data_IF_698927073981
#
_entry.id   IF_698927073981
#
_cell.length_a   1.000
_cell.length_b   1.000
_cell.length_c   1.000
_cell.angle_alpha   90.00
_cell.angle_beta   90.00
_cell.angle_gamma   90.00
#
_symmetry.space_group_name_H-M   'P 1'
#
loop_
_entity.id
_entity.type
_entity.pdbx_description
1 polymer ?
#
# COMPACT_ATOMS: atom_id res chain seq x y z
N UNK A 1 13.84 16.73 34.11
CA UNK A 1 12.46 16.52 33.62
C UNK A 1 12.38 15.95 32.15
N UNK A 2 12.21 14.64 32.43
CA UNK A 2 12.12 14.08 30.99
C UNK A 2 10.95 14.53 30.20
N UNK A 3 11.41 14.50 28.94
CA UNK A 3 10.12 15.26 27.77
C UNK A 3 9.33 13.56 27.78
N UNK A 4 7.98 14.05 27.64
CA UNK A 4 7.30 13.14 27.35
C UNK A 4 7.09 13.11 25.64
N UNK A 5 7.68 11.93 25.42
CA UNK A 5 8.15 11.53 23.72
C UNK A 5 6.80 10.66 23.65
N UNK A 6 5.90 11.11 22.96
CA UNK A 6 4.52 10.54 22.85
C UNK A 6 4.85 8.94 22.31
N UNK A 7 4.33 8.21 22.82
CA UNK A 7 4.40 6.44 21.85
C UNK A 7 3.89 6.55 21.61
N UNK A 8 4.53 6.73 19.82
CA UNK A 8 4.46 6.54 18.78
C UNK A 8 4.24 4.82 18.34
N UNK A 9 3.08 3.75 18.65
CA UNK A 9 3.05 2.61 18.32
C UNK A 9 2.73 2.46 16.83
N UNK A 10 2.38 1.15 16.89
CA UNK A 10 1.59 0.42 15.53
C UNK A 10 0.20 1.42 15.63
N UNK A 11 -0.04 2.28 13.82
CA UNK A 11 -1.23 2.74 13.87
C UNK A 11 -1.55 2.23 12.35
N UNK A 12 -2.77 1.69 12.62
CA UNK A 12 -3.99 1.26 11.35
C UNK A 12 -5.14 2.42 11.47
N UNK A 13 -5.40 2.48 10.39
CA UNK A 13 -6.99 3.35 10.52
C UNK A 13 -7.51 3.11 9.03
N UNK A 14 -8.58 2.94 9.03
CA UNK A 14 -9.62 3.12 7.98
C UNK A 14 -10.54 3.87 7.49
N UNK A 15 -10.64 4.66 6.40
CA UNK A 15 -11.87 5.49 6.47
C UNK A 15 -12.40 5.38 5.30
N UNK A 16 -13.72 5.77 5.33
CA UNK A 16 -15.01 5.32 4.15
C UNK A 16 -14.46 7.06 2.65
N UNK A 17 -14.68 6.12 1.42
CA UNK A 17 -14.58 6.78 0.88
C UNK A 17 -15.53 8.04 0.63
N UNK A 18 -15.07 8.92 -0.10
CA UNK A 18 -15.57 10.14 -0.68
C UNK A 18 -16.81 9.61 -1.30
N UNK A 19 -17.94 10.19 -1.40
CA UNK A 19 -19.95 9.52 -1.93
C UNK A 19 -19.16 9.40 -3.76
N UNK A 20 -18.31 10.07 -3.82
CA UNK A 20 -17.98 9.98 -5.52
C UNK A 20 -17.04 9.13 -5.68
N UNK A 21 -16.29 8.53 -5.16
CA UNK A 21 -15.86 7.10 -5.76
C UNK A 21 -16.02 5.86 -4.78
N UNK A 22 -17.16 5.51 -3.93
CA UNK A 22 -17.82 4.31 -3.07
C UNK A 22 -18.28 3.82 -4.10
N UNK A 23 -18.46 3.91 -5.48
CA UNK A 23 -18.79 2.94 -6.65
C UNK A 23 -18.00 2.41 -6.55
N UNK A 24 -16.27 2.67 -6.84
CA UNK A 24 -15.25 2.32 -7.72
C UNK A 24 -14.05 1.87 -6.01
N UNK A 25 -14.17 2.43 -4.59
CA UNK A 25 -13.20 2.47 -3.72
C UNK A 25 -14.25 1.77 -2.63
N UNK A 26 -13.40 0.45 -2.17
CA UNK A 26 -13.86 0.32 -0.96
C UNK A 26 -13.53 0.47 0.01
N UNK A 27 -12.67 1.18 0.58
CA UNK A 27 -11.99 1.43 1.88
C UNK A 27 -11.08 2.11 0.94
N UNK A 28 -10.35 3.32 2.14
CA UNK A 28 -9.20 4.05 1.76
C UNK A 28 -8.73 3.73 3.47
N UNK A 29 -7.28 3.38 3.68
CA UNK A 29 -6.58 3.05 4.68
C UNK A 29 -5.09 3.56 4.90
N UNK A 30 -4.68 3.88 6.23
CA UNK A 30 -3.17 4.03 6.41
C UNK A 30 -2.58 3.25 7.42
N UNK A 31 -1.57 3.35 7.36
CA UNK A 31 -0.54 2.29 8.61
C UNK A 31 0.86 3.04 8.68
N UNK A 32 1.20 3.04 10.20
CA UNK A 32 1.96 3.55 10.18
C UNK A 32 2.66 2.72 11.74
N UNK A 33 4.42 2.74 11.41
CA UNK A 33 4.94 1.78 12.49
C UNK A 33 6.30 2.33 12.35
N UNK A 34 6.84 3.18 13.74
CA UNK A 34 7.99 3.64 13.90
C UNK A 34 9.56 2.53 13.81
N UNK A 35 9.14 1.78 14.08
CA UNK A 35 10.20 0.54 14.86
C UNK A 35 9.86 -0.72 14.54
N UNK A 36 9.23 -1.33 12.88
CA UNK A 36 8.67 -2.32 12.69
C UNK A 36 9.62 -3.78 12.87
N UNK A 37 9.05 -4.82 13.42
CA UNK A 37 10.06 -5.76 13.73
C UNK A 37 10.06 -6.63 12.38
N UNK A 38 11.63 -6.78 11.94
CA UNK A 38 11.13 -7.65 10.99
C UNK A 38 11.13 -8.71 10.10
N UNK A 39 10.11 -8.86 10.72
CA UNK A 39 9.00 -10.46 10.49
C UNK A 39 8.52 -10.18 9.20
N UNK A 40 8.61 -11.27 8.53
CA UNK A 40 7.66 -11.67 7.21
C UNK A 40 6.15 -11.69 7.77
N UNK A 41 5.59 -10.98 6.69
CA UNK A 41 3.81 -11.07 7.18
C UNK A 41 3.81 -11.51 5.72
N UNK A 42 2.47 -12.58 6.32
CA UNK A 42 1.73 -13.22 4.94
C UNK A 42 0.60 -12.06 4.55
N UNK A 43 0.28 -11.98 3.56
CA UNK A 43 -0.84 -11.05 3.04
C UNK A 43 -1.85 -12.09 1.90
N UNK A 44 -3.06 -12.27 2.43
CA UNK A 44 -4.10 -13.38 1.75
C UNK A 44 -4.92 -12.53 0.79
N UNK A 45 -5.05 -13.74 -0.63
CA UNK A 45 -5.63 -12.62 -1.22
C UNK A 45 -7.20 -12.51 -1.21
N UNK A 46 -7.31 -11.32 -1.45
CA UNK A 46 -8.93 -11.14 -1.45
C UNK A 46 -9.73 -10.59 -2.32
N UNK A 47 -9.15 -11.03 -3.26
CA UNK A 47 -9.53 -10.34 -4.91
C UNK A 47 -9.87 -8.88 -5.22
N UNK A 48 -9.29 -7.89 -4.21
CA UNK A 48 -9.44 -6.56 -4.35
C UNK A 48 -8.02 -5.59 -4.23
N UNK A 49 -7.91 -5.39 -5.74
CA UNK A 49 -6.43 -4.66 -6.22
C UNK A 49 -6.65 -3.44 -5.09
N UNK A 50 -5.35 -2.91 -5.01
CA UNK A 50 -4.69 -1.65 -4.31
C UNK A 50 -4.19 -0.73 -4.78
N UNK A 51 -4.16 0.59 -4.35
CA UNK A 51 -3.28 1.86 -5.15
C UNK A 51 -2.72 1.87 -3.56
N UNK A 52 -1.26 2.38 -3.45
CA UNK A 52 -0.38 1.96 -2.51
C UNK A 52 0.32 3.40 -2.74
N UNK A 53 0.57 4.00 -1.51
CA UNK A 53 1.80 4.87 -1.71
C UNK A 53 2.77 5.05 0.10
N UNK A 54 3.81 4.73 -0.22
CA UNK A 54 4.81 4.09 0.87
C UNK A 54 5.30 5.53 1.06
N UNK A 55 5.03 5.95 2.55
CA UNK A 55 5.43 7.51 2.94
C UNK A 55 6.79 7.46 3.26
N UNK A 56 6.57 6.15 3.88
CA UNK A 56 8.07 6.22 4.67
C UNK A 56 8.86 5.03 4.08
N UNK A 57 9.54 4.14 4.40
CA UNK A 57 10.23 3.04 3.78
C UNK A 57 9.55 1.62 3.43
N UNK A 58 9.92 1.32 2.06
CA UNK A 58 8.59 0.63 1.15
C UNK A 58 9.38 -0.77 1.71
N UNK A 59 8.10 -1.25 1.40
CA UNK A 59 8.27 -3.06 1.93
C UNK A 59 9.18 -3.70 1.34
N UNK A 60 9.73 -5.05 1.33
CA UNK A 60 10.38 -5.99 0.47
C UNK A 60 9.01 -7.08 -0.02
N UNK A 61 9.33 -7.94 -0.81
CA UNK A 61 8.41 -8.65 -1.61
C UNK A 61 9.12 -9.66 -1.90
N UNK A 62 8.34 -10.89 -1.07
CA UNK A 62 9.50 -12.35 -1.99
C UNK A 62 8.76 -12.72 -3.31
N UNK A 63 9.62 -12.56 -3.85
CA UNK A 63 9.25 -13.17 -5.49
C UNK A 63 9.17 -14.36 -5.26
N UNK A 64 8.43 -15.27 -6.90
CA UNK A 64 8.53 -16.70 -6.56
C UNK A 64 9.86 -17.57 -6.71
N UNK A 65 10.77 -16.81 -7.01
CA UNK A 65 12.70 -17.53 -7.17
C UNK A 65 12.60 -17.56 -5.61
N UNK A 66 12.19 -17.16 -4.36
CA UNK A 66 12.87 -17.03 -3.27
C UNK A 66 13.17 -15.49 -3.06
N UNK A 67 13.91 -14.99 -4.05
CA UNK A 67 14.45 -13.59 -3.89
C UNK A 67 13.55 -12.57 -3.70
N UNK A 68 14.18 -12.09 -2.45
CA UNK A 68 13.74 -10.75 -2.07
C UNK A 68 14.06 -8.93 -2.63
N UNK A 69 12.57 -8.65 -2.86
CA UNK A 69 12.63 -7.58 -3.72
C UNK A 69 11.82 -6.01 -3.30
N UNK A 70 12.35 -4.59 -2.97
CA UNK A 70 12.20 -3.53 -2.89
C UNK A 70 10.90 -3.49 -3.69
N UNK A 71 9.73 -3.29 -2.66
CA UNK A 71 8.47 -2.63 -3.84
C UNK A 71 8.74 -1.26 -4.44
N UNK A 72 8.35 -0.99 -5.55
CA UNK A 72 7.97 0.69 -5.77
C UNK A 72 7.59 1.57 -4.61
N UNK A 73 7.70 2.44 -4.12
CA UNK A 73 7.16 3.58 -3.12
C UNK A 73 5.84 3.93 -3.55
N UNK A 74 5.25 3.92 -4.99
CA UNK A 74 3.68 4.05 -5.28
C UNK A 74 3.86 2.95 -6.52
N UNK A 75 2.85 2.32 -5.87
CA UNK A 75 2.38 0.63 -6.84
C UNK A 75 0.85 0.97 -6.59
N UNK A 76 0.50 0.36 -7.77
CA UNK A 76 -0.65 -0.58 -7.76
C UNK A 76 -0.57 -2.25 -7.95
N UNK A 77 -1.07 -2.80 -6.58
CA UNK A 77 -1.00 -3.62 -6.35
C UNK A 77 -2.22 -4.75 -6.78
N UNK A 78 -2.37 -5.48 -8.24
CA UNK A 78 -3.37 -5.86 -8.78
C UNK A 78 -3.65 -7.08 -7.99
N UNK A 79 -5.08 -7.53 -8.22
CA UNK A 79 -5.35 -8.94 -7.72
C UNK A 79 -4.52 -10.11 -7.40
N UNK A 80 -4.68 -10.68 -6.47
CA UNK A 80 -3.59 -12.23 -6.23
C UNK A 80 -4.27 -13.31 -6.73
N UNK A 81 -3.78 -14.39 -7.23
CA UNK A 81 -4.01 -15.40 -7.05
C UNK A 81 -3.50 -16.49 -5.97
N UNK A 82 -2.67 -16.03 -5.36
CA UNK A 82 -1.53 -16.67 -4.27
C UNK A 82 -1.25 -15.75 -3.44
N UNK A 83 -1.08 -16.08 -1.71
CA UNK A 83 -0.32 -15.29 -0.86
C UNK A 83 0.81 -14.31 -1.35
N UNK A 84 1.43 -13.45 -0.46
CA UNK A 84 2.26 -12.59 -0.48
C UNK A 84 3.11 -12.56 0.53
N UNK A 85 4.25 -13.29 0.84
CA UNK A 85 5.70 -12.95 1.74
C UNK A 85 5.88 -11.31 1.27
N UNK A 86 5.80 -10.53 2.34
CA UNK A 86 6.28 -9.26 3.17
C UNK A 86 7.01 -9.11 4.21
N UNK A 87 8.22 -7.97 3.79
CA UNK A 87 8.75 -7.59 5.00
C UNK A 87 9.37 -6.04 5.47
N UNK A 88 9.00 -5.14 6.22
CA UNK A 88 9.69 -4.13 6.67
C UNK A 88 11.41 -4.11 6.40
N UNK A 89 11.59 -2.72 5.73
CA UNK A 89 13.15 -2.53 6.18
C UNK A 89 13.65 -1.54 6.65
N UNK A 90 12.63 -0.96 7.48
CA UNK A 90 12.56 0.51 8.47
C UNK A 90 11.55 0.95 8.35
N UNK A 91 11.42 1.86 8.96
CA UNK A 91 9.86 2.69 9.57
C UNK A 91 9.16 2.83 8.75
N UNK A 92 8.13 2.11 8.62
CA UNK A 92 6.59 2.06 7.59
C UNK A 92 5.98 3.23 7.67
N UNK A 93 4.98 3.51 6.71
CA UNK A 93 4.13 4.96 6.73
C UNK A 93 3.47 5.05 5.37
N UNK A 94 2.04 4.51 5.33
CA UNK A 94 1.63 4.39 3.84
C UNK A 94 0.06 4.57 3.89
N UNK A 95 -0.25 5.56 2.78
CA UNK A 95 -1.94 5.20 2.50
C UNK A 95 -1.97 4.77 1.67
N UNK A 96 -3.43 3.79 1.09
CA UNK A 96 -3.95 2.91 0.61
C UNK A 96 -5.15 3.07 0.26
N UNK A 97 -5.63 2.74 -1.07
CA UNK A 97 -6.43 2.59 -1.61
C UNK A 97 -7.34 1.64 -2.19
N UNK A 98 -8.06 0.44 -1.40
CA UNK A 98 -8.55 -0.69 -1.70
C UNK A 98 -10.00 -0.09 -2.83
N UNK A 99 -9.68 -1.17 -3.86
CA UNK A 99 -10.93 -0.63 -4.62
C UNK A 99 -11.93 -2.16 -4.34
N UNK A 100 -13.05 -1.86 -5.03
CA UNK A 100 -13.70 -3.12 -5.32
C UNK A 100 -13.03 -4.03 -6.28
N UNK A 101 -13.36 -5.48 -6.62
CA UNK A 101 -12.81 -6.40 -7.11
C UNK A 101 -12.07 -5.59 -8.67
N UNK A 102 -13.53 -5.27 -9.03
CA UNK A 102 -13.77 -4.38 -10.66
C UNK A 102 -13.39 -2.49 -10.81
N UNK A 103 -13.48 -2.28 -9.53
CA UNK A 103 -13.30 -0.48 -9.42
C UNK A 103 -12.13 0.20 -9.67
N UNK A 104 -11.15 -0.45 -9.80
CA UNK A 104 -10.02 -0.06 -10.44
C UNK A 104 -10.22 0.02 -12.53
N UNK A 105 -10.88 -0.56 -12.92
CA UNK A 105 -10.89 -1.29 -14.29
C UNK A 105 -10.94 0.61 -15.52
N UNK A 106 -11.28 0.85 -14.87
CA UNK A 106 -11.66 2.36 -15.70
C UNK A 106 -10.44 2.97 -15.70
N UNK A 107 -10.06 3.26 -14.32
CA UNK A 107 -9.18 3.76 -13.35
C UNK A 107 -7.62 3.61 -13.98
N UNK A 108 -6.91 2.30 -14.28
CA UNK A 108 -6.33 1.80 -14.21
C UNK A 108 -5.75 2.10 -15.87
N UNK A 109 -6.32 2.02 -16.92
CA UNK A 109 -5.94 2.51 -18.47
C UNK A 109 -5.56 1.25 -19.09
N UNK A 110 -5.80 -0.26 -18.35
CA UNK A 110 -5.33 -1.17 -18.69
C UNK A 110 -6.38 -2.77 -18.36
N UNK A 111 -6.37 -3.61 -18.50
CA UNK A 111 -7.29 -4.85 -18.61
C UNK A 111 -6.77 -4.74 -17.16
N UNK A 112 -7.68 -5.21 -15.99
CA UNK A 112 -7.00 -5.95 -15.24
C UNK A 112 -6.32 -7.22 -14.01
N UNK A 113 -6.65 -7.79 -15.38
CA UNK A 113 -6.18 -8.93 -15.70
C UNK A 113 -4.57 -9.40 -16.32
N UNK A 114 -4.82 -7.73 -16.96
CA UNK A 114 -2.92 -7.53 -16.94
C UNK A 114 -1.92 -7.37 -15.76
N UNK A 115 -2.57 -7.25 -14.69
CA UNK A 115 -2.28 -6.29 -13.74
C UNK A 115 -2.16 -7.60 -12.49
N UNK A 116 -3.06 -8.57 -12.80
CA UNK A 116 -2.96 -10.08 -11.75
C UNK A 116 -1.46 -10.38 -11.21
N UNK A 117 -1.59 -10.77 -10.03
CA UNK A 117 -0.08 -10.91 -9.19
C UNK A 117 1.47 -10.23 -9.67
N UNK A 118 0.72 -8.95 -9.96
CA UNK A 118 2.26 -7.93 -10.38
C UNK A 118 1.65 -6.69 -9.15
N UNK A 119 2.63 -5.78 -9.62
CA UNK A 119 3.17 -4.77 -8.54
C UNK A 119 3.33 -4.15 -9.46
N UNK A 120 2.66 -2.72 -10.53
CA UNK A 120 2.74 -2.04 -11.37
C UNK A 120 3.18 -1.27 -10.71
N UNK A 121 4.56 -0.27 -11.18
CA UNK A 121 5.66 0.73 -10.51
C UNK A 121 4.33 2.16 -10.84
N UNK A 122 3.96 2.92 -9.77
CA UNK A 122 3.30 3.66 -10.11
C UNK A 122 4.30 5.14 -9.98
N UNK A 123 5.59 5.26 -9.32
CA UNK A 123 6.27 6.46 -9.24
C UNK A 123 6.17 7.18 -9.83
N UNK A 124 6.23 7.20 -11.15
CA UNK A 124 6.36 7.79 -12.57
C UNK A 124 4.99 8.63 -12.75
N UNK A 125 3.60 8.08 -12.10
CA UNK A 125 2.66 8.88 -11.96
C UNK A 125 2.76 10.12 -10.91
N UNK A 126 3.84 9.86 -10.10
CA UNK A 126 3.61 10.82 -8.71
C UNK A 126 4.20 12.08 -9.40
N UNK A 127 5.55 11.71 -10.77
CA UNK A 127 6.87 13.06 -10.68
C UNK A 127 5.83 14.56 -10.69
N UNK A 128 6.41 15.54 -10.13
CA UNK A 128 5.90 16.77 -9.70
C UNK A 128 4.61 16.54 -8.91
N UNK A 129 4.43 15.61 -7.94
CA UNK A 129 3.68 15.59 -6.94
C UNK A 129 4.59 16.14 -5.69
N UNK A 130 4.16 16.77 -4.82
CA UNK A 130 4.99 17.01 -3.20
C UNK A 130 3.22 16.73 -2.62
N UNK A 131 3.37 15.69 -1.48
CA UNK A 131 2.50 15.58 -0.53
C UNK A 131 2.57 17.37 0.23
N UNK A 132 1.38 17.49 0.82
CA UNK A 132 1.80 19.21 1.62
C UNK A 132 2.54 18.62 2.39
N UNK A 133 3.67 19.76 3.40
CA UNK A 133 4.08 19.82 4.68
C UNK A 133 2.85 19.55 5.78
N UNK A 134 2.63 18.58 6.88
CA UNK A 134 1.81 18.43 7.96
C UNK A 134 0.89 17.56 7.82
N UNK A 135 0.30 16.88 8.48
CA UNK A 135 -0.79 16.08 9.02
C UNK A 135 -1.72 16.69 8.76
N UNK A 136 -3.04 16.24 8.02
CA UNK A 136 -4.48 17.36 7.46
C UNK A 136 -5.18 16.90 8.53
#
# INVERSE_FOLDING_TARGET
MSGDRPENGERYQEFEPPSALKPFVRVIWTYADPDPAPVVQRIAPDGCPELIFDLGAPYEEQGEDGVWRLQPPALFAGQMTRPLALRPVGPTELVAIRFEPDGARDWLGLPLLEATDRRLDMTARLAGFTAPSGDP
#
